data_IF_927437850553
#
_entry.id   IF_927437850553
#
_cell.length_a   1.000
_cell.length_b   1.000
_cell.length_c   1.000
_cell.angle_alpha   90.00
_cell.angle_beta   90.00
_cell.angle_gamma   90.00
#
_symmetry.space_group_name_H-M   'P 1'
#
loop_
_entity.id
_entity.type
_entity.pdbx_description
1 polymer ?
#
# COMPACT_ATOMS: atom_id res chain seq x y z
N UNK A 1 7.05 16.41 -17.03
CA UNK A 1 5.98 16.95 -17.66
C UNK A 1 5.87 16.48 -19.03
N UNK A 2 5.14 14.79 -19.54
CA UNK A 2 4.93 14.64 -20.64
C UNK A 2 3.80 15.19 -21.59
N UNK A 3 3.06 15.86 -22.35
CA UNK A 3 2.00 16.46 -23.21
C UNK A 3 1.70 15.20 -24.10
N UNK A 4 2.35 14.54 -24.43
CA UNK A 4 2.01 13.78 -25.73
C UNK A 4 1.25 14.04 -26.77
N UNK A 5 -0.51 13.62 -26.99
CA UNK A 5 -0.59 14.15 -28.50
C UNK A 5 -1.19 15.70 -28.35
N UNK A 6 -1.04 15.82 -27.23
CA UNK A 6 -1.62 17.14 -27.11
C UNK A 6 -0.28 18.43 -27.17
N UNK A 7 0.47 17.91 -27.29
CA UNK A 7 1.45 18.91 -27.66
C UNK A 7 1.22 19.07 -29.22
N UNK A 8 1.23 17.92 -30.11
CA UNK A 8 1.89 17.54 -31.77
C UNK A 8 0.22 18.64 -32.15
N UNK A 9 -0.63 18.34 -31.15
CA UNK A 9 -2.06 18.94 -32.06
C UNK A 9 -2.15 20.64 -31.74
N UNK A 10 -1.76 21.23 -30.77
CA UNK A 10 -1.53 22.46 -30.52
C UNK A 10 -0.04 22.69 -29.86
N UNK A 11 0.85 23.31 -30.38
CA UNK A 11 2.04 23.73 -29.95
C UNK A 11 1.83 24.96 -28.41
N UNK A 12 0.88 25.79 -28.73
CA UNK A 12 0.14 26.77 -26.94
C UNK A 12 0.47 25.53 -26.08
N UNK A 13 -0.24 24.81 -25.87
CA UNK A 13 -0.26 23.89 -24.90
C UNK A 13 1.16 23.25 -24.48
N UNK A 14 2.11 23.42 -25.04
CA UNK A 14 3.59 23.42 -24.61
C UNK A 14 4.01 24.64 -23.51
N UNK A 15 3.72 25.70 -24.03
CA UNK A 15 4.15 27.45 -23.82
C UNK A 15 3.42 27.26 -22.12
N UNK A 16 2.01 27.09 -21.97
CA UNK A 16 1.24 27.06 -21.00
C UNK A 16 1.92 25.92 -19.97
N UNK A 17 2.40 25.03 -20.08
CA UNK A 17 3.13 23.63 -19.72
C UNK A 17 4.23 24.17 -19.01
N UNK A 18 5.14 24.67 -19.33
CA UNK A 18 6.55 25.45 -19.50
C UNK A 18 5.86 26.44 -18.24
N UNK A 19 4.91 27.19 -18.21
CA UNK A 19 5.07 28.24 -17.55
C UNK A 19 4.36 27.96 -16.27
N UNK A 20 3.30 26.67 -16.09
CA UNK A 20 2.81 26.09 -14.80
C UNK A 20 4.13 25.30 -14.38
N UNK A 21 4.70 24.61 -14.95
CA UNK A 21 5.82 24.14 -14.11
C UNK A 21 7.01 25.65 -13.68
N UNK A 22 6.95 26.64 -14.76
CA UNK A 22 8.03 27.48 -14.05
C UNK A 22 7.18 28.27 -12.62
N UNK A 23 6.14 28.04 -12.37
CA UNK A 23 5.77 28.74 -11.26
C UNK A 23 6.15 27.91 -10.47
N UNK A 24 5.82 25.99 -10.43
CA UNK A 24 5.91 25.13 -9.47
C UNK A 24 7.30 25.03 -9.08
N UNK A 25 8.26 25.49 -9.97
CA UNK A 25 9.78 25.05 -9.61
C UNK A 25 10.49 26.15 -9.17
N UNK A 26 9.98 27.69 -9.63
CA UNK A 26 10.46 28.77 -9.52
C UNK A 26 12.02 28.96 -10.54
N UNK A 27 11.92 27.86 -11.47
CA UNK A 27 13.07 27.84 -12.42
C UNK A 27 12.45 27.90 -14.08
N UNK A 28 12.96 28.30 -14.96
CA UNK A 28 12.89 28.06 -16.31
C UNK A 28 12.96 26.61 -16.51
N UNK A 29 11.69 25.82 -17.16
CA UNK A 29 11.79 24.81 -17.77
C UNK A 29 12.44 24.49 -19.06
N UNK A 30 12.84 23.38 -19.08
CA UNK A 30 13.68 23.25 -20.77
C UNK A 30 12.50 22.11 -21.79
N UNK A 31 12.38 22.61 -23.16
CA UNK A 31 11.39 21.79 -23.99
C UNK A 31 11.68 20.14 -24.19
N UNK A 32 10.79 19.55 -24.56
CA UNK A 32 12.07 18.35 -24.07
C UNK A 32 11.32 17.80 -25.82
N UNK A 33 12.69 17.48 -27.04
CA UNK A 33 12.46 17.36 -28.32
C UNK A 33 12.14 16.08 -28.14
N UNK A 34 11.53 15.29 -29.51
CA UNK A 34 11.38 13.94 -29.83
C UNK A 34 12.61 13.95 -30.11
N UNK A 35 13.35 12.59 -30.36
CA UNK A 35 14.22 11.85 -30.46
C UNK A 35 14.19 11.13 -31.83
N UNK A 36 12.72 10.45 -31.72
CA UNK A 36 12.82 9.88 -32.88
C UNK A 36 11.10 9.38 -33.33
N UNK A 37 11.00 9.69 -34.84
CA UNK A 37 9.97 9.65 -35.43
C UNK A 37 9.17 8.30 -35.08
N UNK A 38 7.66 8.64 -34.62
CA UNK A 38 7.11 7.30 -34.80
C UNK A 38 5.11 7.46 -35.26
N UNK A 39 5.27 6.84 -36.34
CA UNK A 39 4.26 7.30 -36.98
C UNK A 39 2.68 6.99 -36.40
N UNK A 40 3.07 6.06 -35.76
CA UNK A 40 1.59 5.59 -34.61
C UNK A 40 1.23 7.14 -34.03
N UNK A 41 1.94 7.46 -33.56
CA UNK A 41 1.66 8.61 -32.27
C UNK A 41 1.90 9.74 -32.93
N UNK A 42 2.02 10.11 -34.32
CA UNK A 42 2.14 11.38 -35.35
C UNK A 42 3.11 12.29 -34.76
N UNK A 43 4.12 11.92 -34.33
CA UNK A 43 5.34 12.57 -33.67
C UNK A 43 6.51 12.62 -34.95
N UNK A 44 7.35 13.65 -35.16
CA UNK A 44 8.17 13.81 -36.05
C UNK A 44 9.75 14.34 -34.50
N UNK A 45 10.79 13.69 -35.57
CA UNK A 45 12.27 14.19 -34.55
C UNK A 45 12.18 15.64 -35.01
N UNK A 46 12.33 16.36 -33.52
CA UNK A 46 12.67 17.72 -33.60
C UNK A 46 10.98 18.13 -32.84
N UNK A 47 10.51 17.85 -33.05
CA UNK A 47 8.60 18.29 -32.19
C UNK A 47 8.80 18.43 -30.58
N UNK A 48 8.63 19.32 -29.84
CA UNK A 48 8.27 19.78 -28.41
C UNK A 48 7.54 18.76 -27.99
N UNK A 49 7.43 17.67 -27.40
CA UNK A 49 6.55 16.95 -26.90
C UNK A 49 6.45 16.84 -25.18
N UNK A 50 7.40 17.92 -24.78
CA UNK A 50 6.99 18.40 -23.07
C UNK A 50 7.95 19.10 -22.35
N UNK A 51 8.00 19.52 -21.34
CA UNK A 51 8.96 20.02 -20.44
C UNK A 51 9.68 19.39 -19.07
N UNK A 52 10.91 19.64 -18.99
CA UNK A 52 11.68 19.36 -17.68
C UNK A 52 12.33 20.43 -17.33
N UNK A 53 12.19 20.29 -16.22
CA UNK A 53 13.29 20.89 -15.03
C UNK A 53 13.96 20.42 -14.09
N UNK A 54 15.01 21.05 -13.54
CA UNK A 54 16.25 20.10 -12.98
C UNK A 54 16.46 20.34 -12.01
N UNK A 55 16.39 20.49 -10.73
CA UNK A 55 16.64 21.19 -9.29
C UNK A 55 18.02 21.22 -8.66
N UNK A 56 18.48 21.84 -7.91
CA UNK A 56 19.68 21.49 -6.70
C UNK A 56 20.10 22.20 -6.25
N UNK A 57 20.46 22.03 -5.02
CA UNK A 57 21.08 23.26 -4.20
C UNK A 57 19.28 23.59 -3.17
N UNK A 58 19.42 24.77 -2.51
CA UNK A 58 18.39 24.95 -2.10
C UNK A 58 17.40 25.40 -2.65
N UNK A 59 17.17 25.45 -3.86
CA UNK A 59 15.72 25.11 -4.90
C UNK A 59 15.31 23.83 -4.70
N UNK A 60 16.55 22.84 -4.68
CA UNK A 60 15.51 21.53 -4.72
C UNK A 60 14.77 21.46 -3.39
N UNK A 61 15.59 21.53 -2.18
CA UNK A 61 14.96 21.48 -0.62
C UNK A 61 13.69 22.10 -0.78
N UNK A 62 13.43 23.94 -0.96
CA UNK A 62 12.52 24.47 -1.19
C UNK A 62 11.39 23.64 -1.65
N UNK A 63 11.50 23.05 -2.92
CA UNK A 63 10.63 22.42 -3.98
C UNK A 63 9.85 21.07 -3.31
N UNK A 64 11.25 20.24 -2.37
CA UNK A 64 11.06 18.86 -1.59
C UNK A 64 9.98 19.60 -0.35
N UNK A 65 10.39 20.48 0.55
CA UNK A 65 9.30 20.97 1.35
C UNK A 65 7.97 21.14 1.02
N UNK A 66 7.68 22.20 0.00
CA UNK A 66 5.99 22.32 -0.72
C UNK A 66 5.64 20.87 -1.13
N UNK A 67 6.46 19.93 -1.17
CA UNK A 67 5.71 18.86 -2.15
C UNK A 67 5.50 17.85 -0.82
N UNK A 68 6.07 17.37 0.22
CA UNK A 68 5.61 17.05 1.02
C UNK A 68 4.94 17.25 2.08
N UNK A 69 5.01 18.53 2.23
CA UNK A 69 4.25 19.40 3.67
C UNK A 69 2.60 19.72 2.88
N UNK A 70 2.73 20.52 1.47
CA UNK A 70 1.70 21.13 1.53
C UNK A 70 0.92 20.36 -0.11
N UNK A 71 1.95 19.99 -1.09
CA UNK A 71 1.10 19.25 -2.36
C UNK A 71 0.55 17.88 -2.32
N UNK A 72 1.21 16.92 -1.48
CA UNK A 72 1.14 15.39 -1.10
C UNK A 72 0.31 15.49 -0.31
N UNK A 73 -0.40 16.36 0.70
CA UNK A 73 -1.55 15.71 1.49
C UNK A 73 -2.53 16.87 0.76
N UNK A 74 -2.52 17.22 0.17
CA UNK A 74 -3.71 18.36 -0.81
C UNK A 74 -4.40 16.94 -1.97
N UNK A 75 -3.39 15.58 -2.42
CA UNK A 75 -4.19 15.24 -3.57
C UNK A 75 -4.95 14.07 -2.52
N UNK A 76 -6.37 14.18 -3.70
CA UNK A 76 -7.44 13.23 -2.91
C UNK A 76 -7.19 12.08 -2.69
N UNK A 77 -6.60 11.34 -3.43
CA UNK A 77 -6.90 9.80 -3.02
C UNK A 77 -5.29 9.06 -2.60
N UNK A 78 -4.48 10.20 -2.02
CA UNK A 78 -2.85 9.50 -2.07
C UNK A 78 -3.24 8.40 -0.54
N UNK A 79 -2.66 7.51 -1.06
CA UNK A 79 -2.51 6.42 -0.30
C UNK A 79 -1.09 6.13 0.40
N UNK A 80 -0.11 6.76 0.21
CA UNK A 80 1.06 6.90 0.10
C UNK A 80 1.67 5.99 -0.91
N UNK A 81 3.26 6.76 -0.74
CA UNK A 81 4.46 6.02 -1.52
C UNK A 81 4.83 4.93 -1.91
N UNK A 82 5.20 4.05 -2.83
CA UNK A 82 5.34 2.88 -3.28
C UNK A 82 7.30 2.96 -2.80
N UNK A 83 7.57 1.90 -2.19
CA UNK A 83 8.88 1.52 -1.89
C UNK A 83 9.85 0.97 -2.96
N UNK A 84 8.41 0.36 -4.17
CA UNK A 84 9.18 -0.34 -4.93
C UNK A 84 9.40 0.39 -6.44
N UNK A 85 9.34 1.79 -6.14
CA UNK A 85 9.42 2.62 -7.33
C UNK A 85 10.74 3.11 -7.08
N UNK A 86 12.01 2.47 -6.62
CA UNK A 86 13.15 2.75 -6.61
C UNK A 86 13.47 2.50 -7.76
N UNK A 87 15.20 2.37 -8.77
CA UNK A 87 15.83 2.23 -9.61
C UNK A 87 16.31 1.12 -9.50
N UNK A 88 16.78 0.19 -8.39
CA UNK A 88 17.81 -0.23 -7.87
C UNK A 88 19.26 0.34 -7.59
N UNK A 89 19.26 1.37 -8.09
CA UNK A 89 20.66 2.16 -7.68
C UNK A 89 20.69 3.68 -6.60
N UNK A 90 18.90 3.54 -5.69
CA UNK A 90 18.85 4.07 -4.81
C UNK A 90 17.83 5.66 -5.29
N UNK A 91 17.67 5.59 -6.92
CA UNK A 91 16.95 6.74 -7.16
C UNK A 91 15.24 6.36 -6.78
N UNK A 92 14.94 7.40 -6.84
CA UNK A 92 13.36 7.37 -6.68
C UNK A 92 12.73 7.76 -7.44
N UNK A 93 11.58 7.43 -8.17
CA UNK A 93 10.73 7.67 -9.28
C UNK A 93 9.02 8.27 -8.79
N UNK A 94 8.04 9.35 -8.77
CA UNK A 94 7.07 9.30 -8.00
C UNK A 94 6.55 9.86 -9.57
N UNK A 95 5.07 9.49 -9.59
CA UNK A 95 4.30 10.52 -10.48
C UNK A 95 2.66 10.86 -9.69
N UNK A 96 2.87 12.06 -10.00
CA UNK A 96 1.55 13.18 -9.62
C UNK A 96 0.40 12.76 -10.62
N UNK A 97 -0.53 12.93 -10.37
CA UNK A 97 -2.05 12.95 -11.44
C UNK A 97 -2.08 14.36 -12.06
N UNK A 98 -2.40 15.16 -10.69
CA UNK A 98 -2.80 16.54 -11.08
C UNK A 98 -1.51 17.62 -10.66
N UNK A 99 -1.12 18.59 -11.34
CA UNK A 99 -0.32 19.71 -11.01
C UNK A 99 -1.20 20.84 -10.24
N UNK A 100 -2.31 20.58 -9.91
CA UNK A 100 -3.27 21.94 -9.20
C UNK A 100 -2.99 21.45 -7.53
N UNK A 101 -2.09 20.71 -6.95
CA UNK A 101 -2.53 20.41 -5.70
C UNK A 101 -0.71 21.52 -5.42
N UNK A 102 -0.25 21.87 -5.93
CA UNK A 102 0.75 23.08 -5.82
C UNK A 102 0.04 23.92 -5.93
N UNK A 103 0.20 24.96 -4.29
CA UNK A 103 -0.50 26.11 -4.00
C UNK A 103 -0.31 27.80 -5.38
N UNK A 104 0.98 27.18 -6.07
CA UNK A 104 1.48 28.20 -7.14
C UNK A 104 0.32 28.33 -7.95
N UNK A 105 -0.34 27.20 -8.43
CA UNK A 105 -1.02 27.04 -9.53
C UNK A 105 -3.08 27.57 -9.22
N UNK A 106 -3.13 28.53 -9.79
CA UNK A 106 -4.21 29.23 -10.01
C UNK A 106 -5.28 28.29 -10.38
N UNK A 107 -6.03 27.60 -10.13
CA UNK A 107 -7.32 26.69 -10.67
C UNK A 107 -7.98 27.23 -11.75
N UNK A 108 -8.43 28.33 -11.45
CA UNK A 108 -9.06 29.14 -12.62
C UNK A 108 -8.50 29.21 -13.86
N UNK A 109 -7.04 28.80 -14.15
CA UNK A 109 -6.70 29.34 -15.47
C UNK A 109 -5.75 28.70 -15.65
N UNK A 110 -5.87 27.76 -15.06
CA UNK A 110 -6.06 26.01 -15.43
C UNK A 110 -6.77 25.58 -17.13
N UNK A 111 -6.24 25.48 -17.66
CA UNK A 111 -7.06 24.81 -19.06
C UNK A 111 -7.68 23.30 -19.05
N UNK A 112 -6.23 22.62 -18.64
CA UNK A 112 -6.32 21.27 -18.17
C UNK A 112 -5.33 20.46 -17.22
N UNK A 113 -5.87 19.65 -16.88
CA UNK A 113 -5.34 18.85 -15.51
C UNK A 113 -4.01 18.07 -16.31
N UNK A 114 -2.69 18.38 -15.81
CA UNK A 114 -1.45 17.39 -16.09
C UNK A 114 -0.94 16.83 -14.78
N UNK A 115 -0.58 15.52 -15.10
CA UNK A 115 0.39 14.98 -14.86
C UNK A 115 1.68 15.07 -14.62
N UNK A 116 2.62 15.04 -13.80
CA UNK A 116 3.99 14.78 -13.93
C UNK A 116 4.73 14.16 -12.54
N UNK A 117 5.74 13.66 -13.81
CA UNK A 117 6.69 12.48 -13.03
C UNK A 117 7.98 13.51 -12.33
N UNK A 118 8.56 12.55 -11.12
CA UNK A 118 9.27 13.37 -10.01
C UNK A 118 10.21 12.48 -9.90
N UNK A 119 11.89 12.70 -10.06
CA UNK A 119 12.58 11.78 -10.03
C UNK A 119 13.59 12.51 -9.04
N UNK A 120 13.52 11.68 -8.55
CA UNK A 120 14.33 12.36 -7.13
C UNK A 120 16.04 11.34 -7.33
N UNK A 121 17.20 11.94 -7.35
CA UNK A 121 19.00 11.07 -7.72
C UNK A 121 19.51 11.45 -6.21
N UNK A 122 19.79 10.34 -6.04
CA UNK A 122 20.87 10.70 -4.90
C UNK A 122 21.77 10.16 -4.96
N UNK A 123 22.61 10.13 -4.34
CA UNK A 123 24.42 9.67 -3.58
C UNK A 123 23.97 8.31 -2.93
N UNK A 124 23.01 7.45 -2.72
CA UNK A 124 23.10 6.21 -2.12
C UNK A 124 23.39 5.25 -3.28
N UNK A 125 24.02 3.84 -2.85
CA UNK A 125 24.37 2.70 -3.53
C UNK A 125 23.65 1.96 -3.98
N UNK A 126 22.39 1.87 -2.88
CA UNK A 126 21.61 1.04 -3.09
C UNK A 126 19.91 1.53 -2.55
N UNK A 127 18.93 0.60 -2.93
CA UNK A 127 17.42 1.27 -2.36
C UNK A 127 17.25 1.34 -1.13
N UNK A 128 17.90 0.39 0.03
CA UNK A 128 17.70 0.72 1.15
C UNK A 128 18.36 1.79 2.05
N UNK A 129 19.77 2.23 1.29
CA UNK A 129 20.26 3.45 1.99
C UNK A 129 19.35 4.43 1.16
N UNK A 130 18.87 5.02 0.18
CA UNK A 130 18.00 5.62 -1.10
C UNK A 130 16.65 5.75 0.37
N UNK A 131 16.08 4.54 0.77
CA UNK A 131 14.92 4.77 1.62
C UNK A 131 15.14 5.27 2.63
N UNK A 132 15.92 4.93 2.89
CA UNK A 132 16.60 5.14 4.73
C UNK A 132 17.02 7.13 4.42
N UNK A 133 17.76 7.63 3.74
CA UNK A 133 17.29 8.86 3.42
C UNK A 133 16.30 9.67 3.19
N UNK A 134 15.53 9.19 1.98
CA UNK A 134 13.93 9.74 2.35
C UNK A 134 13.02 9.59 3.30
N UNK A 135 13.25 8.30 4.11
CA UNK A 135 12.11 8.26 5.65
C UNK A 135 12.61 9.55 6.14
N UNK A 136 14.10 9.79 6.71
CA UNK A 136 14.19 10.83 7.20
C UNK A 136 13.51 12.56 7.14
N UNK A 137 14.13 12.40 5.23
CA UNK A 137 13.25 13.56 4.88
C UNK A 137 11.91 13.65 5.19
N UNK A 138 11.06 12.40 5.94
CA UNK A 138 9.76 12.29 5.55
C UNK A 138 8.86 12.28 4.70
N UNK A 139 9.31 11.18 3.83
CA UNK A 139 8.44 11.15 2.63
C UNK A 139 7.50 9.62 3.38
N UNK A 140 6.51 10.07 2.64
CA UNK A 140 4.72 9.13 2.85
C UNK A 140 5.23 7.80 2.57
N UNK A 141 6.12 6.99 2.84
CA UNK A 141 6.02 5.75 2.42
C UNK A 141 5.06 5.15 2.85
N UNK A 142 4.51 4.12 2.20
CA UNK A 142 3.05 3.15 2.76
C UNK A 142 4.03 1.98 3.06
N UNK A 143 3.88 1.76 4.73
CA UNK A 143 4.65 1.34 5.60
C UNK A 143 3.21 -0.30 4.75
N UNK A 144 3.89 -1.35 3.93
CA UNK A 144 3.53 -2.26 3.16
C UNK A 144 3.61 -3.26 4.86
N UNK A 145 3.22 -3.00 5.84
CA UNK A 145 2.83 -3.78 7.09
C UNK A 145 1.89 -4.66 6.63
N UNK A 146 2.32 -6.59 6.52
CA UNK A 146 1.87 -7.05 5.99
C UNK A 146 0.23 -7.93 6.64
N UNK A 147 0.16 -6.66 7.00
CA UNK A 147 -1.60 -6.63 7.54
C UNK A 147 -2.94 -7.02 6.81
N UNK A 148 -2.90 -7.57 5.76
CA UNK A 148 -4.31 -8.09 5.16
C UNK A 148 -5.55 -7.76 5.59
N UNK A 149 -5.60 -8.43 7.11
CA UNK A 149 -6.64 -8.06 7.61
C UNK A 149 -7.10 -7.16 8.79
N UNK A 150 -7.63 -6.71 8.88
CA UNK A 150 -8.20 -4.81 9.81
C UNK A 150 -7.76 -5.33 11.11
N UNK A 151 -7.65 -4.79 11.67
CA UNK A 151 -6.98 -4.63 13.53
C UNK A 151 -7.97 -5.44 14.30
N UNK A 152 -9.12 -4.45 13.80
CA UNK A 152 -10.52 -4.93 14.41
C UNK A 152 -10.93 -6.14 14.15
N UNK A 153 -10.68 -7.12 12.85
CA UNK A 153 -10.82 -8.40 12.87
C UNK A 153 -10.28 -9.42 13.88
N UNK A 154 -9.06 -9.35 14.14
CA UNK A 154 -7.61 -9.86 15.10
C UNK A 154 -8.72 -9.54 16.29
N UNK A 155 -8.86 -8.42 16.55
CA UNK A 155 -9.21 -8.22 17.92
C UNK A 155 -10.42 -8.97 18.13
N UNK A 156 -10.95 -8.83 17.21
CA UNK A 156 -12.56 -9.60 17.70
C UNK A 156 -12.47 -11.05 17.46
N UNK A 157 -10.73 -11.74 17.12
CA UNK A 157 -10.62 -13.30 17.05
C UNK A 157 -10.45 -13.35 18.39
N UNK A 158 -9.64 -12.78 18.95
CA UNK A 158 -8.80 -12.92 20.55
C UNK A 158 -9.83 -12.90 21.54
N UNK A 159 -11.06 -11.66 21.57
CA UNK A 159 -11.89 -11.78 22.56
C UNK A 159 -12.79 -13.10 22.04
N UNK A 160 -13.18 -13.71 21.18
CA UNK A 160 -13.62 -14.99 20.93
C UNK A 160 -12.52 -15.87 21.70
N UNK A 161 -11.57 -16.53 21.47
CA UNK A 161 -10.63 -17.08 22.16
C UNK A 161 -10.95 -16.88 23.79
N UNK A 162 -10.39 -15.69 24.27
CA UNK A 162 -10.47 -15.53 25.70
C UNK A 162 -12.60 -15.96 26.00
N UNK A 163 -13.04 -15.72 25.61
CA UNK A 163 -14.81 -16.09 25.26
C UNK A 163 -14.83 -17.79 25.78
N UNK A 164 -14.02 -18.53 24.97
CA UNK A 164 -14.36 -19.69 24.55
C UNK A 164 -13.42 -20.53 25.96
N UNK A 165 -12.33 -20.01 26.26
CA UNK A 165 -11.37 -20.51 27.58
C UNK A 165 -12.19 -20.23 28.39
N UNK A 166 -12.63 -18.81 28.73
CA UNK A 166 -13.43 -18.61 30.06
C UNK A 166 -14.63 -20.03 30.10
N UNK A 167 -15.02 -20.32 29.25
CA UNK A 167 -16.49 -21.22 29.46
C UNK A 167 -16.27 -22.26 28.69
N UNK A 168 -14.98 -22.38 28.41
CA UNK A 168 -14.55 -24.78 27.98
C UNK A 168 -14.97 -25.14 29.43
N UNK A 169 -14.61 -25.11 30.32
CA UNK A 169 -15.08 -25.81 31.37
C UNK A 169 -16.48 -26.64 31.90
N UNK A 170 -17.34 -25.42 31.74
CA UNK A 170 -18.62 -25.36 31.68
C UNK A 170 -19.61 -26.41 30.40
N UNK A 171 -18.87 -25.76 29.60
CA UNK A 171 -19.33 -26.61 28.36
C UNK A 171 -19.24 -27.87 28.36
N UNK A 172 -18.41 -28.47 28.43
CA UNK A 172 -17.39 -29.54 28.89
C UNK A 172 -18.26 -30.29 29.76
N UNK A 173 -18.78 -30.12 30.87
CA UNK A 173 -19.46 -30.71 31.70
C UNK A 173 -20.84 -30.89 31.36
N UNK A 174 -21.67 -29.80 30.89
CA UNK A 174 -22.97 -29.81 30.43
C UNK A 174 -22.46 -30.57 29.10
N UNK A 175 -21.78 -30.65 27.88
CA UNK A 175 -21.79 -32.11 26.86
C UNK A 175 -21.55 -33.61 27.61
N UNK A 176 -20.65 -33.05 28.94
CA UNK A 176 -20.72 -34.65 29.45
C UNK A 176 -22.12 -35.26 30.06
N UNK A 177 -22.84 -34.16 30.63
CA UNK A 177 -24.44 -35.02 31.15
C UNK A 177 -25.45 -35.27 29.72
N UNK A 178 -25.66 -34.19 28.91
CA UNK A 178 -26.29 -35.04 27.41
C UNK A 178 -25.51 -36.04 26.93
N UNK A 179 -24.69 -36.14 27.15
CA UNK A 179 -23.83 -37.60 26.47
C UNK A 179 -23.76 -38.87 27.02
N UNK A 180 -24.45 -38.43 28.75
CA UNK A 180 -24.45 -39.83 29.86
C UNK A 180 -25.49 -40.41 29.17
N UNK A 181 -25.49 -42.03 29.02
CA UNK A 181 -26.79 -43.16 28.98
C UNK A 181 -27.19 -42.86 30.44
N UNK A 182 -26.84 -42.64 31.19
CA UNK A 182 -27.60 -42.95 32.67
C UNK A 182 -27.92 -41.86 33.36
N UNK A 183 -27.98 -40.80 32.71
CA UNK A 183 -28.62 -39.55 33.30
C UNK A 183 -30.13 -39.06 32.68
N UNK A 184 -31.22 -38.63 33.79
CA UNK A 184 -32.33 -38.81 32.79
C UNK A 184 -32.35 -37.86 31.91
N UNK A 185 -33.78 -37.71 31.61
CA UNK A 185 -34.12 -37.34 30.41
C UNK A 185 -34.32 -35.44 30.76
N UNK A 186 -35.26 -34.83 32.59
CA UNK A 186 -35.02 -34.23 32.71
C UNK A 186 -33.88 -33.25 32.97
N UNK A 187 -32.60 -33.67 33.37
CA UNK A 187 -31.30 -33.14 33.40
C UNK A 187 -30.53 -33.24 32.00
N UNK A 188 -30.90 -34.11 30.90
CA UNK A 188 -30.09 -33.86 30.08
C UNK A 188 -31.21 -32.79 28.99
N UNK A 189 -32.41 -32.20 29.33
CA UNK A 189 -32.97 -31.65 28.81
C UNK A 189 -32.72 -30.03 29.47
N UNK A 190 -32.28 -30.14 30.82
CA UNK A 190 -31.85 -28.86 32.17
C UNK A 190 -30.61 -28.64 31.14
N UNK A 191 -29.49 -29.53 31.01
CA UNK A 191 -28.25 -29.23 30.68
C UNK A 191 -28.33 -28.48 29.09
N UNK A 192 -29.24 -29.22 28.23
CA UNK A 192 -29.76 -28.18 26.95
C UNK A 192 -29.86 -26.66 26.72
N UNK A 193 -30.82 -26.66 28.02
CA UNK A 193 -31.23 -25.31 28.31
C UNK A 193 -29.76 -24.16 28.85
N UNK A 194 -28.91 -24.60 29.50
CA UNK A 194 -27.70 -23.95 30.15
C UNK A 194 -27.25 -24.40 28.86
N UNK A 195 -26.68 -24.72 27.83
CA UNK A 195 -25.77 -24.83 26.64
C UNK A 195 -26.23 -23.85 26.28
N UNK A 196 -27.63 -23.64 25.52
CA UNK A 196 -28.21 -22.52 24.95
C UNK A 196 -28.27 -20.97 25.22
N UNK A 197 -27.99 -21.04 26.68
CA UNK A 197 -27.71 -20.01 27.51
C UNK A 197 -26.50 -18.95 27.26
N UNK A 198 -25.20 -20.21 27.06
CA UNK A 198 -24.30 -19.78 26.56
C UNK A 198 -23.87 -18.65 26.19
N UNK A 199 -23.12 -17.89 26.11
CA UNK A 199 -22.97 -16.48 25.09
C UNK A 199 -22.43 -16.95 23.59
N UNK A 200 -23.20 -16.53 22.47
CA UNK A 200 -22.45 -17.18 20.98
C UNK A 200 -21.38 -17.26 20.50
N UNK A 201 -20.36 -16.52 21.25
CA UNK A 201 -19.10 -16.30 21.07
C UNK A 201 -18.43 -17.38 21.72
N UNK A 202 -18.71 -18.46 23.10
CA UNK A 202 -18.14 -19.56 23.58
C UNK A 202 -18.14 -20.93 22.88
N UNK A 203 -18.52 -20.60 21.81
CA UNK A 203 -19.02 -22.04 20.79
C UNK A 203 -16.89 -22.11 20.08
N UNK A 204 -16.57 -23.05 20.45
CA UNK A 204 -14.79 -23.37 20.06
C UNK A 204 -15.33 -23.58 18.01
N UNK A 205 -16.42 -23.44 17.38
CA UNK A 205 -16.60 -23.93 16.04
C UNK A 205 -16.33 -22.42 15.40
N UNK A 206 -16.96 -21.42 16.46
CA UNK A 206 -16.57 -20.06 15.37
C UNK A 206 -15.31 -19.69 15.32
N UNK A 207 -13.93 -19.98 16.09
CA UNK A 207 -13.18 -20.04 16.36
C UNK A 207 -12.00 -19.90 14.62
N UNK A 208 -11.58 -18.87 14.22
CA UNK A 208 -10.73 -18.77 13.07
C UNK A 208 -9.24 -19.14 12.99
N UNK A 209 -8.58 -20.11 12.80
CA UNK A 209 -7.35 -20.09 12.50
C UNK A 209 -7.08 -19.18 11.80
N UNK A 210 -5.72 -17.69 11.90
CA UNK A 210 -5.58 -16.94 11.25
C UNK A 210 -3.93 -16.87 11.23
N UNK A 211 -3.77 -16.44 10.11
CA UNK A 211 -1.45 -16.42 10.05
C UNK A 211 -1.50 -15.17 11.36
N UNK A 212 -0.12 -15.71 11.71
CA UNK A 212 0.02 -14.71 12.86
C UNK A 212 1.04 -13.53 12.16
N UNK A 213 1.33 -13.28 11.12
CA UNK A 213 2.35 -12.38 10.28
C UNK A 213 0.65 -11.79 9.86
N UNK A 214 0.05 -11.69 8.76
CA UNK A 214 -0.76 -11.32 8.13
C UNK A 214 -2.36 -11.27 8.71
N UNK A 215 -2.86 -12.12 9.57
CA UNK A 215 -3.83 -11.88 10.37
C UNK A 215 -5.18 -12.66 8.90
N UNK A 216 -5.01 -12.79 7.98
CA UNK A 216 -5.66 -14.17 7.12
C UNK A 216 -6.19 -14.89 7.62
N UNK A 217 -7.48 -15.31 7.35
CA UNK A 217 -8.10 -16.75 8.20
C UNK A 217 -8.24 -18.04 6.84
N UNK A 218 -7.78 -18.06 6.17
CA UNK A 218 -7.44 -19.02 4.92
C UNK A 218 -6.17 -19.37 4.57
N UNK A 219 -6.11 -20.84 4.43
CA UNK A 219 -5.09 -21.59 4.04
C UNK A 219 -4.05 -21.07 4.94
N UNK A 220 -4.34 -21.43 6.34
CA UNK A 220 -3.35 -21.30 7.13
C UNK A 220 -3.09 -22.68 7.67
N UNK A 221 -1.56 -23.09 7.50
CA UNK A 221 -1.10 -24.42 8.03
C UNK A 221 -1.08 -24.34 9.39
N UNK A 222 -1.61 -25.58 10.19
CA UNK A 222 -1.80 -25.49 11.49
C UNK A 222 -0.10 -25.65 12.48
N UNK A 223 0.57 -26.36 11.40
CA UNK A 223 2.01 -26.43 12.06
C UNK A 223 3.26 -25.18 12.20
N UNK A 224 2.91 -24.53 11.13
CA UNK A 224 3.45 -22.92 10.91
C UNK A 224 2.79 -22.32 11.73
N UNK A 225 1.38 -22.07 11.74
CA UNK A 225 0.57 -20.77 12.50
C UNK A 225 0.53 -19.38 10.70
N UNK A 226 1.09 -20.37 9.64
CA UNK A 226 1.24 -19.43 8.73
C UNK A 226 0.25 -19.95 7.59
N UNK A 227 -0.18 -18.53 6.93
CA UNK A 227 -0.74 -18.98 5.51
C UNK A 227 0.16 -19.21 4.43
N UNK A 228 -0.54 -19.79 3.21
CA UNK A 228 0.27 -20.67 2.10
C UNK A 228 1.30 -19.77 1.57
N UNK A 229 1.07 -18.62 1.51
CA UNK A 229 1.89 -17.38 0.67
C UNK A 229 2.95 -16.71 1.24
N UNK A 230 2.52 -16.70 2.98
CA UNK A 230 3.73 -16.43 3.67
C UNK A 230 4.71 -17.49 4.17
N UNK A 231 4.00 -18.64 4.20
CA UNK A 231 4.94 -19.73 4.23
C UNK A 231 6.04 -20.08 3.07
N UNK A 232 5.55 -19.82 1.83
CA UNK A 232 6.28 -19.97 0.79
C UNK A 232 7.24 -18.87 0.67
N UNK A 233 6.78 -17.38 0.95
CA UNK A 233 7.85 -16.57 1.06
C UNK A 233 8.95 -16.75 2.15
N UNK A 234 8.90 -17.16 3.16
CA UNK A 234 9.50 -17.63 4.30
C UNK A 234 10.08 -18.99 4.21
N UNK A 235 10.16 -20.16 2.95
CA UNK A 235 10.59 -20.90 2.77
C UNK A 235 11.56 -20.83 2.01
N UNK A 236 11.40 -19.71 0.29
CA UNK A 236 11.99 -19.20 -0.32
C UNK A 236 13.46 -18.42 -0.06
N UNK A 237 13.00 -18.15 1.40
CA UNK A 237 14.36 -17.06 1.74
C UNK A 237 15.31 -17.96 3.46
N UNK A 238 14.63 -19.26 3.38
CA UNK A 238 15.53 -19.98 3.80
C UNK A 238 15.12 -19.57 5.32
N UNK A 239 14.39 -19.55 5.83
CA UNK A 239 13.82 -18.86 7.35
C UNK A 239 13.10 -20.16 8.04
N UNK A 240 12.50 -21.08 7.10
CA UNK A 240 11.91 -22.73 7.58
C UNK A 240 12.61 -23.79 7.59
N UNK A 241 13.65 -24.31 8.03
CA UNK A 241 14.55 -25.48 8.16
C UNK A 241 13.90 -26.82 6.91
N UNK A 242 14.72 -27.06 6.51
CA UNK A 242 13.76 -28.63 6.26
C UNK A 242 12.80 -28.68 5.01
N UNK A 243 12.30 -27.04 5.01
CA UNK A 243 10.56 -27.05 4.23
C UNK A 243 11.69 -26.62 2.88
N UNK A 244 11.62 -27.42 1.49
CA UNK A 244 12.03 -27.15 0.14
C UNK A 244 10.35 -27.28 -0.80
N UNK A 245 10.27 -26.70 -1.77
CA UNK A 245 9.88 -26.31 -2.61
C UNK A 245 9.42 -27.68 -3.34
N UNK A 246 8.59 -28.63 -3.39
CA UNK A 246 8.16 -29.62 -4.41
C UNK A 246 7.77 -29.20 -6.06
N UNK A 247 7.62 -28.44 -6.26
CA UNK A 247 7.78 -27.85 -7.47
C UNK A 247 7.93 -26.73 -7.91
N UNK A 248 8.29 -26.68 -9.51
CA UNK A 248 8.74 -25.52 -9.58
C UNK A 248 8.04 -24.60 -10.23
#
# INVERSE_FOLDING_TARGET
>A
MGLGPDAVNDRKVIDTAIEDLRLISGQQPVKTLVRKSVASFKIRDGYPIGCKVTLRGERMYDFLDRLLNIAIPRERDFRGLSVKSFDGQGNYTMGIKEHIIFPEIDYDKVQKIRGMDISITTSARNDEEGLSLLKELNFPFVSWGIKMAKKSMIARELKRQKTVERFAAKRAELKKIIADSQSSDEDKFAAREKLQKLPRDANPIRLQRRCQITGRPHAVYRKFGLSRNKLRELAMRGDVPGLVKSSW
#
